data_IF_346756454491
#
_entry.id   IF_346756454491
#
_cell.length_a   1.000
_cell.length_b   1.000
_cell.length_c   1.000
_cell.angle_alpha   90.00
_cell.angle_beta   90.00
_cell.angle_gamma   90.00
#
_symmetry.space_group_name_H-M   'P 1'
#
loop_
_entity.id
_entity.type
_entity.pdbx_description
1 polymer ?
#
# COMPACT_ATOMS: atom_id res chain seq x y z
N UNK A 1 2.96 -19.92 -4.29
CA UNK A 1 1.92 -18.46 -4.30
C UNK A 1 2.84 -17.56 -4.82
N UNK A 2 2.33 -16.86 -6.06
CA UNK A 2 3.48 -15.58 -6.55
C UNK A 2 3.04 -14.10 -6.08
N UNK A 3 4.68 -13.71 -4.86
CA UNK A 3 4.33 -13.00 -4.41
C UNK A 3 3.54 -11.63 -4.53
N UNK A 4 2.39 -11.87 -4.04
CA UNK A 4 1.34 -10.43 -4.19
C UNK A 4 1.74 -9.55 -3.15
N UNK A 5 1.79 -8.07 -3.83
CA UNK A 5 2.30 -6.79 -3.28
C UNK A 5 0.84 -7.03 -2.65
N UNK A 6 0.67 -6.93 -1.01
CA UNK A 6 0.03 -6.36 -0.46
C UNK A 6 0.35 -5.03 0.69
N UNK A 7 -1.36 -4.71 0.93
CA UNK A 7 -1.17 -3.52 2.02
C UNK A 7 -0.10 -3.30 3.10
N UNK A 8 0.19 -4.60 3.27
CA UNK A 8 1.29 -4.65 4.31
C UNK A 8 2.53 -4.58 3.28
N UNK A 9 2.57 -5.11 2.73
CA UNK A 9 4.15 -4.93 2.10
C UNK A 9 4.38 -3.17 1.84
N UNK A 10 3.29 -2.81 1.07
CA UNK A 10 3.08 -1.07 1.63
C UNK A 10 3.93 -0.59 2.82
N UNK A 11 2.79 -0.73 3.53
CA UNK A 11 3.03 -0.31 4.78
C UNK A 11 4.74 -0.43 5.91
N UNK A 12 5.67 -1.96 5.24
CA UNK A 12 6.28 -2.21 5.68
C UNK A 12 7.48 -1.11 4.82
N UNK A 13 7.33 -1.02 3.44
CA UNK A 13 8.34 -0.15 2.48
C UNK A 13 8.22 1.46 3.25
N UNK A 14 7.22 2.26 3.29
CA UNK A 14 7.15 3.18 4.15
C UNK A 14 7.48 3.39 5.42
N UNK A 15 7.25 1.99 6.27
CA UNK A 15 7.76 2.53 7.57
C UNK A 15 9.23 2.22 7.10
N UNK A 16 9.50 1.44 6.77
CA UNK A 16 11.30 1.43 5.79
C UNK A 16 11.80 2.79 5.65
N UNK A 17 11.51 3.11 4.69
CA UNK A 17 11.78 4.75 4.01
C UNK A 17 11.54 6.10 5.32
N UNK A 18 10.86 6.45 6.10
CA UNK A 18 10.57 7.11 7.40
C UNK A 18 11.56 6.50 8.46
N UNK A 19 12.18 5.49 8.91
CA UNK A 19 13.24 5.06 9.65
C UNK A 19 14.40 5.06 9.56
N UNK A 20 14.59 5.41 8.21
CA UNK A 20 16.08 5.88 7.65
C UNK A 20 15.87 7.58 6.81
N UNK A 21 14.75 8.38 7.44
CA UNK A 21 14.25 9.57 7.17
C UNK A 21 15.00 10.32 8.40
N UNK A 22 15.36 11.38 8.26
CA UNK A 22 15.90 12.63 9.10
C UNK A 22 15.08 13.45 8.59
N UNK A 23 13.90 13.98 10.04
CA UNK A 23 13.02 14.79 10.14
C UNK A 23 13.79 16.50 10.59
N UNK A 24 13.51 17.28 10.50
CA UNK A 24 14.09 18.42 10.53
C UNK A 24 13.80 19.18 12.24
N UNK A 25 12.35 19.01 12.14
CA UNK A 25 11.59 19.38 13.40
C UNK A 25 11.46 18.16 14.17
N UNK A 26 11.90 17.51 14.14
CA UNK A 26 11.95 15.92 14.98
C UNK A 26 12.90 15.52 15.49
N UNK A 27 13.01 15.17 17.33
CA UNK A 27 14.44 14.76 17.45
C UNK A 27 14.36 13.21 17.05
N UNK A 28 12.94 12.63 17.54
CA UNK A 28 12.99 10.78 17.36
C UNK A 28 11.55 10.50 17.70
N UNK A 29 11.26 9.61 17.10
CA UNK A 29 9.50 9.33 16.87
C UNK A 29 9.45 7.74 16.91
N UNK A 30 8.75 7.21 16.86
CA UNK A 30 8.26 5.82 17.10
C UNK A 30 7.08 5.57 15.83
N UNK A 31 7.39 4.64 15.19
CA UNK A 31 6.34 3.87 13.95
C UNK A 31 5.50 2.81 14.27
N UNK A 32 4.58 2.94 13.77
CA UNK A 32 3.38 2.01 14.13
C UNK A 32 2.80 1.74 12.89
N UNK A 33 2.43 0.59 12.15
CA UNK A 33 2.37 0.09 11.04
C UNK A 33 0.67 -0.16 11.55
N UNK A 34 0.63 -0.56 12.33
CA UNK A 34 -1.47 -0.02 13.16
C UNK A 34 -1.54 0.58 13.85
N UNK A 35 -2.86 0.95 14.10
CA UNK A 35 -3.70 1.56 15.37
C UNK A 35 -3.86 0.71 16.50
N UNK A 36 -2.67 0.62 17.21
CA UNK A 36 -3.07 0.16 18.62
C UNK A 36 -3.24 0.49 19.66
N UNK A 37 -5.38 0.54 20.06
CA UNK A 37 -5.50 1.20 20.96
C UNK A 37 -5.09 1.26 22.69
N UNK A 38 -4.09 0.82 22.48
CA UNK A 38 -3.24 0.79 24.04
C UNK A 38 -1.62 0.83 23.66
N UNK A 39 -0.97 1.61 24.53
CA UNK A 39 0.61 1.37 24.81
C UNK A 39 1.21 1.96 23.67
N UNK A 40 1.05 2.94 23.27
CA UNK A 40 1.89 3.73 21.99
C UNK A 40 2.91 4.78 22.62
N UNK A 41 3.73 4.90 22.52
CA UNK A 41 4.61 6.14 22.83
C UNK A 41 4.80 7.36 22.20
N UNK A 42 5.05 8.30 22.17
CA UNK A 42 4.11 9.50 20.84
C UNK A 42 5.80 10.24 21.87
N UNK A 43 6.44 10.81 20.56
CA UNK A 43 5.91 11.22 19.31
C UNK A 43 5.69 10.08 18.51
N UNK A 44 4.68 9.96 17.32
CA UNK A 44 4.56 8.85 16.34
C UNK A 44 4.08 8.94 15.41
N UNK A 45 4.57 8.23 14.44
CA UNK A 45 3.71 7.75 13.03
C UNK A 45 3.15 6.84 13.12
N UNK A 46 1.81 6.61 12.40
CA UNK A 46 1.03 5.61 12.29
C UNK A 46 0.59 5.23 10.90
N UNK A 47 1.17 3.65 10.44
CA UNK A 47 0.31 3.87 8.79
C UNK A 47 -0.19 2.61 8.89
N UNK A 48 -1.33 3.51 7.98
CA UNK A 48 -2.24 2.17 7.58
C UNK A 48 -2.96 2.50 6.00
N UNK A 49 -3.65 1.20 5.36
CA UNK A 49 -4.48 1.05 4.45
C UNK A 49 -5.93 1.79 4.42
N UNK A 50 -5.80 2.67 3.84
CA UNK A 50 -7.45 3.69 3.88
C UNK A 50 -8.07 2.61 2.99
N UNK A 51 -7.70 2.73 1.62
CA UNK A 51 -8.71 1.82 0.51
C UNK A 51 -7.58 0.98 -0.83
N UNK A 52 -8.34 0.24 -1.03
CA UNK A 52 -7.51 -0.29 -2.01
C UNK A 52 -8.78 -0.61 -3.21
N UNK A 53 -8.24 -0.25 -3.94
CA UNK A 53 -9.12 -0.77 -5.62
C UNK A 53 -8.28 -1.54 -6.68
N UNK A 54 -8.90 -2.10 -6.87
CA UNK A 54 -8.49 -3.06 -8.62
C UNK A 54 -8.94 -2.49 -9.85
N UNK A 55 -8.42 -1.90 -10.63
CA UNK A 55 -8.90 -1.81 -12.44
C UNK A 55 -8.44 -3.04 -12.71
N UNK A 56 -9.08 -3.21 -13.59
CA UNK A 56 -8.47 -4.43 -15.22
C UNK A 56 -7.95 -3.87 -16.23
N UNK A 57 -6.80 -4.11 -16.64
CA UNK A 57 -6.03 -3.25 -17.98
C UNK A 57 -5.97 -4.06 -18.65
N UNK A 58 -6.12 -5.65 -18.69
CA UNK A 58 -6.29 -6.42 -19.67
C UNK A 58 -6.90 -7.61 -19.02
N UNK A 59 -6.98 -9.04 -20.20
CA UNK A 59 -7.36 -10.26 -19.84
C UNK A 59 -6.56 -10.45 -18.19
N UNK A 60 -5.41 -10.77 -18.09
CA UNK A 60 -4.90 -10.98 -16.66
C UNK A 60 -4.20 -10.00 -16.14
N UNK A 61 -4.12 -8.72 -16.76
CA UNK A 61 -3.16 -7.31 -15.54
C UNK A 61 -4.57 -6.40 -15.11
N UNK A 62 -3.73 -6.13 -14.41
CA UNK A 62 -4.61 -5.15 -13.23
C UNK A 62 -3.64 -4.24 -12.79
N UNK A 63 -4.42 -3.25 -12.11
CA UNK A 63 -3.48 -2.08 -11.87
C UNK A 63 -4.36 -2.20 -10.33
N UNK A 64 -3.78 -2.67 -9.20
CA UNK A 64 -3.96 -1.75 -8.01
C UNK A 64 -3.73 -0.54 -7.16
N UNK A 65 -4.26 0.09 -6.95
CA UNK A 65 -4.40 1.16 -6.04
C UNK A 65 -4.91 1.24 -4.57
N UNK A 66 -3.32 1.08 -3.62
CA UNK A 66 -3.43 1.41 -2.52
C UNK A 66 -3.26 3.07 -1.69
N UNK A 67 -4.43 3.42 -1.37
CA UNK A 67 -4.56 4.54 -0.83
C UNK A 67 -4.07 4.41 0.99
N UNK A 68 -2.68 5.12 1.16
CA UNK A 68 -2.29 5.54 2.16
C UNK A 68 -2.43 6.52 3.17
N UNK A 69 -2.23 6.57 4.35
CA UNK A 69 -2.44 7.46 5.62
C UNK A 69 -1.56 6.86 6.35
N UNK A 70 -0.29 8.53 6.17
CA UNK A 70 0.54 8.75 7.55
C UNK A 70 -0.30 9.29 8.59
N UNK A 71 -0.23 9.41 9.87
CA UNK A 71 -0.45 9.87 10.75
C UNK A 71 0.76 10.43 11.35
N UNK A 72 1.25 11.72 11.83
CA UNK A 72 1.97 11.69 13.17
C UNK A 72 1.18 12.32 14.43
N UNK A 73 1.46 11.60 14.87
CA UNK A 73 0.71 12.24 16.96
C UNK A 73 2.02 13.22 17.50
N UNK A 74 2.34 14.68 17.54
CA UNK A 74 3.16 14.86 18.76
C UNK A 74 2.90 14.63 20.03
N UNK A 75 3.91 14.86 20.71
CA UNK A 75 3.98 14.11 22.42
C UNK A 75 2.99 16.12 22.67
N UNK A 76 2.14 14.90 23.59
CA UNK A 76 1.04 15.87 24.77
C UNK A 76 1.79 16.77 25.84
N UNK A 77 2.99 16.21 25.86
CA UNK A 77 3.62 17.37 26.88
C UNK A 77 4.52 17.98 26.69
N UNK A 78 4.88 17.70 25.34
CA UNK A 78 6.07 18.48 24.44
C UNK A 78 5.44 19.33 22.94
N UNK A 79 3.96 19.73 22.85
CA UNK A 79 2.96 20.25 21.70
C UNK A 79 4.25 20.72 20.26
N UNK A 80 4.44 20.22 19.28
CA UNK A 80 4.86 20.52 18.51
C UNK A 80 3.93 21.69 17.67
N UNK A 81 4.68 22.84 17.13
CA UNK A 81 3.93 23.93 16.79
C UNK A 81 3.62 23.70 15.34
N UNK A 82 2.73 24.49 14.75
CA UNK A 82 1.74 24.37 13.66
C UNK A 82 2.76 24.54 12.44
N UNK A 83 3.78 25.37 12.62
CA UNK A 83 4.39 25.66 11.63
C UNK A 83 5.65 24.07 11.37
N UNK A 84 6.26 23.75 12.53
CA UNK A 84 7.06 22.55 12.54
C UNK A 84 6.16 21.11 12.22
N UNK A 85 4.91 21.27 12.47
CA UNK A 85 4.33 20.06 11.72
C UNK A 85 3.43 19.91 10.04
N UNK A 86 3.61 21.70 9.85
CA UNK A 86 3.96 22.20 8.58
C UNK A 86 5.34 21.45 7.67
N UNK A 87 6.41 21.67 8.57
CA UNK A 87 7.76 21.59 7.98
C UNK A 87 7.73 19.66 8.06
N UNK A 88 7.48 19.01 8.64
CA UNK A 88 6.92 17.32 8.96
C UNK A 88 5.94 17.01 7.46
N UNK A 89 5.16 17.63 7.55
CA UNK A 89 4.43 17.43 5.89
C UNK A 89 4.87 17.64 5.13
N UNK A 90 5.60 18.58 4.64
CA UNK A 90 6.99 18.87 3.28
C UNK A 90 7.57 17.61 2.95
N UNK A 91 8.45 17.42 4.24
CA UNK A 91 9.46 16.47 4.20
C UNK A 91 8.92 15.19 4.00
N UNK A 92 7.56 14.94 4.17
CA UNK A 92 7.03 13.70 3.83
C UNK A 92 6.67 13.87 2.63
N UNK A 93 6.68 14.44 1.63
CA UNK A 93 6.10 15.00 0.52
C UNK A 93 7.63 14.38 -0.65
N UNK A 94 8.28 14.98 0.10
CA UNK A 94 10.02 14.67 -0.64
C UNK A 94 10.31 12.84 -0.23
N UNK A 95 10.21 12.74 0.84
CA UNK A 95 10.37 10.91 1.87
C UNK A 95 9.60 9.79 0.80
N UNK A 96 8.44 10.42 1.00
CA UNK A 96 7.33 9.60 -0.06
C UNK A 96 7.05 9.52 -0.86
N UNK A 97 7.54 10.77 -1.75
CA UNK A 97 7.47 10.48 -3.09
C UNK A 97 7.87 8.66 -3.84
N UNK A 98 8.84 8.48 -3.22
CA UNK A 98 9.28 7.19 -4.03
C UNK A 98 9.46 6.33 -3.09
N UNK A 99 8.83 5.22 -2.68
CA UNK A 99 8.66 4.00 -2.26
C UNK A 99 9.84 2.76 -2.55
N UNK A 100 10.61 1.92 -2.11
CA UNK A 100 11.10 0.71 -2.63
C UNK A 100 9.98 -0.40 -1.95
N UNK A 101 9.38 -1.14 -3.28
CA UNK A 101 8.98 -2.83 -2.83
C UNK A 101 9.24 -3.66 -3.49
N UNK A 102 9.53 -4.39 -2.20
CA UNK A 102 10.08 -5.86 -2.62
C UNK A 102 9.14 -6.79 -3.65
N UNK A 103 9.27 -7.41 -4.60
CA UNK A 103 8.18 -8.13 -5.20
C UNK A 103 9.07 -9.44 -5.81
N UNK A 104 8.46 -10.63 -5.68
CA UNK A 104 8.89 -11.80 -6.00
C UNK A 104 8.50 -11.95 -7.47
N UNK A 105 9.73 -12.03 -8.70
CA UNK A 105 9.66 -12.10 -9.94
C UNK A 105 9.96 -13.92 -9.82
N UNK A 106 9.56 -14.01 -11.86
CA UNK A 106 9.86 -15.42 -11.63
C UNK A 106 10.77 -15.12 -12.74
N UNK A 107 12.32 -15.84 -12.00
CA UNK A 107 13.38 -15.46 -13.15
C UNK A 107 13.55 -16.54 -14.18
N UNK A 108 14.80 -16.17 -15.10
CA UNK A 108 15.01 -16.65 -16.34
C UNK A 108 15.11 -18.32 -16.15
N UNK A 109 15.31 -18.87 -14.78
CA UNK A 109 15.46 -20.13 -14.71
C UNK A 109 14.55 -20.63 -14.27
N UNK A 110 13.20 -19.95 -14.17
CA UNK A 110 12.16 -20.14 -13.49
C UNK A 110 11.92 -20.29 -11.71
N UNK A 111 12.93 -19.80 -11.10
CA UNK A 111 13.30 -19.86 -10.22
C UNK A 111 12.17 -18.80 -9.52
N UNK A 112 11.97 -18.43 -8.55
CA UNK A 112 11.27 -16.88 -7.44
C UNK A 112 12.63 -16.33 -7.45
N UNK A 113 12.87 -15.13 -7.61
CA UNK A 113 13.64 -14.12 -7.53
C UNK A 113 12.76 -12.85 -6.58
N UNK A 114 13.49 -12.14 -5.48
CA UNK A 114 13.14 -10.94 -4.55
C UNK A 114 13.84 -10.19 -5.52
N UNK A 115 12.63 -9.03 -5.68
CA UNK A 115 13.29 -7.97 -6.87
C UNK A 115 12.63 -6.59 -6.37
N UNK A 116 13.68 -5.60 -5.97
CA UNK A 116 12.78 -4.72 -5.33
C UNK A 116 12.45 -3.30 -6.51
N UNK A 117 11.55 -3.02 -6.22
CA UNK A 117 11.08 -2.16 -7.41
C UNK A 117 10.28 -0.69 -6.40
N UNK A 118 10.88 1.05 -7.33
CA UNK A 118 10.68 1.65 -7.31
C UNK A 118 9.23 1.97 -7.75
N UNK A 119 8.26 2.29 -6.74
CA UNK A 119 6.98 2.98 -6.23
C UNK A 119 6.54 4.05 -6.50
N UNK A 120 5.78 5.39 -7.34
CA UNK A 120 5.66 6.72 -6.68
C UNK A 120 4.45 6.88 -6.17
N UNK A 121 5.09 7.78 -5.60
CA UNK A 121 3.36 8.04 -4.80
C UNK A 121 2.98 9.01 -6.07
N UNK A 122 1.32 9.16 -5.53
CA UNK A 122 0.52 9.73 -6.69
C UNK A 122 -0.50 10.70 -5.60
N UNK A 123 -1.18 11.38 -5.70
CA UNK A 123 -2.09 12.80 -5.01
C UNK A 123 -1.57 13.12 -3.99
N UNK A 124 -0.40 13.47 -3.42
CA UNK A 124 0.03 13.19 -2.19
C UNK A 124 -0.28 14.60 -1.61
N UNK A 125 -1.29 14.45 0.04
CA UNK A 125 -1.37 15.99 0.23
C UNK A 125 -1.07 15.89 1.81
N UNK A 126 -1.67 16.82 2.51
CA UNK A 126 -1.48 16.56 3.86
C UNK A 126 -1.92 17.87 4.79
N UNK A 127 -2.43 17.51 5.58
CA UNK A 127 -3.62 18.64 6.79
C UNK A 127 -3.47 18.29 8.29
N UNK A 128 -3.30 19.61 8.67
CA UNK A 128 -3.20 19.60 10.06
C UNK A 128 -4.55 19.33 10.84
N UNK A 129 -5.35 18.59 11.84
CA UNK A 129 -6.69 18.50 12.04
C UNK A 129 -6.57 18.26 13.78
N UNK A 130 -6.65 19.28 13.90
CA UNK A 130 -6.71 18.99 15.67
C UNK A 130 -4.97 18.58 16.53
N UNK A 131 -4.20 19.70 15.89
CA UNK A 131 -2.87 18.97 15.99
C UNK A 131 -2.17 17.72 15.79
N UNK A 132 -2.98 16.90 14.71
CA UNK A 132 -2.14 15.47 14.15
C UNK A 132 -2.11 16.00 12.74
N UNK A 133 -0.76 15.78 12.45
CA UNK A 133 -0.49 15.74 11.01
C UNK A 133 -1.25 14.52 10.12
N UNK A 134 -1.96 14.59 8.96
CA UNK A 134 -2.59 13.70 8.27
C UNK A 134 -2.15 13.55 6.95
N UNK A 135 -1.17 12.98 6.86
CA UNK A 135 -0.82 12.81 5.04
C UNK A 135 -1.22 11.52 4.23
N UNK A 136 -1.84 11.68 2.99
CA UNK A 136 -2.53 11.02 2.22
C UNK A 136 -1.46 10.82 0.88
N UNK A 137 -1.21 9.63 0.09
CA UNK A 137 -0.39 9.36 -0.87
C UNK A 137 -1.09 7.98 -1.28
N UNK A 138 -1.45 7.96 -2.01
CA UNK A 138 -1.57 6.39 -3.33
C UNK A 138 -0.27 6.23 -4.27
N UNK A 139 -0.69 4.33 -3.81
CA UNK A 139 0.81 3.61 -4.54
C UNK A 139 0.07 2.65 -6.13
N UNK A 140 0.26 3.49 -7.02
CA UNK A 140 0.01 2.16 -8.17
C UNK A 140 0.87 1.47 -8.74
N UNK A 141 0.14 -0.40 -8.28
CA UNK A 141 1.01 -1.37 -8.48
C UNK A 141 0.39 -1.96 -10.00
N UNK A 142 1.17 -2.37 -11.09
CA UNK A 142 0.53 -3.20 -11.66
C UNK A 142 0.71 -4.67 -11.49
N UNK A 143 -0.20 -5.61 -11.44
CA UNK A 143 -0.10 -7.17 -11.28
C UNK A 143 -0.64 -7.83 -12.37
N UNK A 144 0.06 -9.24 -12.48
CA UNK A 144 -0.54 -10.46 -13.36
C UNK A 144 -1.09 -11.30 -12.90
N UNK A 145 -2.22 -11.67 -12.87
CA UNK A 145 -2.54 -13.23 -12.09
C UNK A 145 -2.65 -14.00 -13.84
N UNK A 146 -1.76 -15.51 -13.20
CA UNK A 146 -2.02 -16.13 -14.29
C UNK A 146 -3.37 -16.38 -15.11
N UNK A 147 -3.13 -16.87 -15.87
CA UNK A 147 -4.29 -17.12 -16.97
C UNK A 147 -5.10 -18.48 -16.08
N UNK A 148 -6.31 -18.80 -15.64
CA UNK A 148 -6.98 -19.94 -15.31
C UNK A 148 -7.27 -20.75 -16.84
N UNK A 149 -6.41 -21.65 -16.65
CA UNK A 149 -6.93 -22.68 -18.21
C UNK A 149 -8.45 -23.10 -17.80
N UNK A 150 -9.26 -22.26 -18.91
CA UNK A 150 -11.17 -22.28 -18.91
C UNK A 150 -10.81 -23.51 -18.84
N UNK A 151 -11.37 -24.32 -18.02
CA UNK A 151 -11.30 -25.98 -18.42
C UNK A 151 -12.03 -25.74 -19.70
N UNK A 152 -11.86 -27.04 -20.76
CA UNK A 152 -12.26 -27.24 -22.23
C UNK A 152 -13.96 -27.52 -21.40
N UNK A 153 -14.68 -26.92 -22.84
CA UNK A 153 -16.30 -26.65 -22.18
C UNK A 153 -16.41 -28.02 -22.88
N UNK A 154 -16.97 -29.00 -21.79
CA UNK A 154 -17.11 -30.36 -22.45
C UNK A 154 -18.33 -30.05 -22.63
N UNK A 155 -18.85 -30.48 -23.81
CA UNK A 155 -19.74 -30.48 -24.93
C UNK A 155 -20.94 -30.61 -23.91
N UNK A 156 -21.43 -29.29 -23.56
CA UNK A 156 -23.04 -29.81 -22.84
C UNK A 156 -24.04 -30.82 -24.13
N UNK A 157 -24.28 -32.40 -23.64
CA UNK A 157 -24.92 -33.02 -24.51
C UNK A 157 -26.51 -32.60 -23.95
N UNK A 158 -26.70 -31.74 -24.88
CA UNK A 158 -28.41 -31.42 -24.77
C UNK A 158 -29.23 -32.86 -24.79
N UNK A 159 -28.93 -33.53 -24.10
CA UNK A 159 -30.16 -34.33 -24.07
C UNK A 159 -31.71 -34.16 -24.50
N UNK A 160 -32.11 -33.70 -25.64
CA UNK A 160 -33.38 -32.97 -26.10
C UNK A 160 -34.50 -34.76 -25.61
N UNK A 161 -34.75 -34.05 -24.14
CA UNK A 161 -36.11 -34.95 -23.86
C UNK A 161 -37.23 -34.18 -24.40
N UNK A 162 -37.43 -34.21 -25.39
CA UNK A 162 -38.92 -33.93 -26.21
C UNK A 162 -39.46 -35.23 -27.60
N UNK A 163 -39.02 -36.02 -26.88
CA UNK A 163 -39.36 -37.57 -27.82
C UNK A 163 -40.32 -38.08 -27.03
N UNK A 164 -41.17 -38.06 -26.06
CA UNK A 164 -42.26 -39.00 -25.75
C UNK A 164 -43.20 -38.42 -25.33
N UNK A 165 -44.07 -37.65 -26.05
CA UNK A 165 -45.43 -37.65 -25.79
C UNK A 165 -46.52 -38.18 -27.26
N UNK A 166 -46.81 -39.35 -27.33
CA UNK A 166 -47.73 -40.63 -27.85
C UNK A 166 -49.33 -40.58 -27.09
#
# INVERSE_FOLDING_TARGET
MNGQITGETIKSAIACKLSNSTFTALESFKLYKEMTRQNFSLPAFFIWTVLVTQTKEAKNRFRLNYSMEVRFHPNTRDPVSYEKLCSVGTELLDYLETIYVPIQEIGSDGALIEVVRPVRGKQMEFKIVEDVLQFLVDYSIRAARPLEEIPDMQTLEINDMSKEAK
#
